data_IF_080654870738
#
_entry.id   IF_080654870738
#
_cell.length_a   1.000
_cell.length_b   1.000
_cell.length_c   1.000
_cell.angle_alpha   90.00
_cell.angle_beta   90.00
_cell.angle_gamma   90.00
#
_symmetry.space_group_name_H-M   'P 1'
#
loop_
_entity.id
_entity.type
_entity.pdbx_description
1 polymer ?
#
# COMPACT_ATOMS: atom_id res chain seq x y z
N UNK A 1 13.71 1.34 1.83
CA UNK A 1 12.30 1.13 2.16
C UNK A 1 12.27 0.18 0.96
N UNK A 2 11.09 -0.50 1.62
CA UNK A 2 10.57 -1.86 -0.11
C UNK A 2 9.25 -1.29 -0.35
N UNK A 3 8.23 -0.93 -1.18
CA UNK A 3 6.53 -0.42 -1.56
C UNK A 3 6.88 -1.41 -2.90
N UNK A 4 5.32 -2.35 -2.54
CA UNK A 4 4.71 -3.29 -3.54
C UNK A 4 3.86 -2.69 -4.02
N UNK A 5 4.33 -2.72 -5.54
CA UNK A 5 3.31 -2.13 -6.69
C UNK A 5 3.33 -0.90 -6.48
N UNK A 6 4.12 -0.14 -6.45
CA UNK A 6 5.00 1.36 -6.65
C UNK A 6 5.09 1.82 -8.14
N UNK A 7 5.49 1.22 -9.11
CA UNK A 7 5.26 1.95 -10.87
C UNK A 7 4.78 2.97 -10.94
N UNK A 8 3.64 3.36 -10.51
CA UNK A 8 2.13 4.24 -10.60
C UNK A 8 1.55 4.26 -9.47
N UNK A 9 0.53 5.91 -9.49
CA UNK A 9 -0.77 5.73 -8.28
C UNK A 9 -0.03 6.03 -6.82
N UNK A 10 -0.46 5.50 -6.02
CA UNK A 10 -0.13 5.90 -4.68
C UNK A 10 1.30 5.30 -4.53
N UNK A 11 1.47 4.31 -4.83
CA UNK A 11 3.17 3.43 -4.31
C UNK A 11 3.85 4.78 -5.48
N UNK A 12 3.89 5.21 -6.26
CA UNK A 12 5.19 5.95 -6.87
C UNK A 12 5.09 7.19 -5.76
N UNK A 13 3.98 7.82 -6.07
CA UNK A 13 3.61 9.01 -5.00
C UNK A 13 4.26 8.52 -3.76
N UNK A 14 4.55 7.89 -2.72
CA UNK A 14 5.13 7.07 -1.22
C UNK A 14 6.37 6.65 -1.91
N UNK A 15 6.82 6.06 -3.09
CA UNK A 15 8.36 5.94 -3.72
C UNK A 15 8.88 7.55 -3.41
N UNK A 16 8.04 8.77 -3.76
CA UNK A 16 8.90 9.41 -4.40
C UNK A 16 8.88 10.29 -2.90
N UNK A 17 7.75 10.27 -1.93
CA UNK A 17 8.08 11.26 -0.71
C UNK A 17 8.98 10.50 0.28
N UNK A 18 9.19 8.83 0.28
CA UNK A 18 10.63 8.32 0.51
C UNK A 18 11.84 8.67 0.35
N UNK A 19 12.15 8.86 -1.16
CA UNK A 19 13.37 9.78 -1.36
C UNK A 19 13.57 11.32 -1.49
N UNK A 20 12.33 11.44 -0.80
CA UNK A 20 12.34 13.00 -0.69
C UNK A 20 13.03 13.30 0.61
N UNK A 21 12.74 12.24 1.44
CA UNK A 21 13.05 12.22 3.03
C UNK A 21 14.24 10.85 3.10
N UNK A 22 15.13 10.87 2.05
CA UNK A 22 16.60 10.32 2.25
C UNK A 22 16.91 8.97 2.36
N UNK A 23 15.64 8.02 2.12
CA UNK A 23 15.30 6.39 2.69
C UNK A 23 15.53 6.30 0.67
N UNK A 24 16.90 4.87 0.98
CA UNK A 24 16.90 4.15 -0.51
C UNK A 24 15.02 3.62 -0.66
N UNK A 25 15.06 3.73 -1.72
CA UNK A 25 13.47 3.02 -2.34
C UNK A 25 13.77 1.75 -3.68
N UNK A 26 13.43 0.81 -2.52
CA UNK A 26 13.18 -0.78 -4.02
C UNK A 26 11.25 -0.73 -3.80
N UNK A 27 11.49 -0.49 -5.27
CA UNK A 27 9.46 -0.71 -5.82
C UNK A 27 9.15 -1.85 -6.27
N UNK A 28 8.30 -2.41 -6.23
CA UNK A 28 7.65 -3.80 -6.78
C UNK A 28 6.92 -3.13 -8.21
N UNK A 29 6.68 -4.15 -9.12
CA UNK A 29 5.80 -4.16 -10.38
C UNK A 29 5.78 -5.27 -11.12
N UNK A 30 4.17 -5.60 -11.26
CA UNK A 30 3.83 -7.21 -12.35
C UNK A 30 4.39 -7.09 -13.40
N UNK A 31 3.47 -6.05 -14.20
CA UNK A 31 3.02 -5.71 -15.56
C UNK A 31 3.62 -4.19 -16.24
N UNK A 32 4.28 -2.91 -15.52
CA UNK A 32 4.28 -1.71 -15.64
C UNK A 32 5.91 -1.62 -15.85
N UNK A 33 6.80 -2.45 -16.56
CA UNK A 33 7.82 -2.30 -16.74
C UNK A 33 8.44 -0.81 -17.29
N UNK A 34 7.43 -0.10 -18.01
CA UNK A 34 7.59 0.98 -18.69
C UNK A 34 8.11 2.02 -17.56
N UNK A 35 6.33 2.19 -16.71
CA UNK A 35 6.58 3.10 -15.58
C UNK A 35 7.66 2.55 -14.26
N UNK A 36 7.72 1.85 -14.22
CA UNK A 36 8.41 1.26 -13.06
C UNK A 36 9.79 1.60 -13.36
N UNK A 37 10.46 1.95 -14.58
CA UNK A 37 11.90 2.08 -15.32
C UNK A 37 12.05 4.21 -15.05
N UNK A 38 10.68 4.39 -14.93
CA UNK A 38 10.53 6.19 -15.03
C UNK A 38 10.46 6.27 -13.31
N UNK A 39 10.22 5.58 -12.61
CA UNK A 39 10.17 5.71 -11.34
C UNK A 39 11.43 6.01 -11.02
N UNK A 40 12.04 4.96 -10.93
CA UNK A 40 13.56 4.67 -10.96
C UNK A 40 14.42 5.72 -11.05
N UNK A 41 13.89 6.45 -12.70
CA UNK A 41 15.06 7.44 -12.61
C UNK A 41 14.32 8.77 -12.10
N UNK A 42 13.24 8.96 -11.75
CA UNK A 42 12.97 9.98 -10.50
C UNK A 42 13.44 9.96 -9.62
N UNK A 43 13.54 8.35 -8.87
CA UNK A 43 14.17 8.68 -7.33
C UNK A 43 15.39 8.90 -7.51
N UNK A 44 16.04 8.01 -8.55
CA UNK A 44 17.65 8.44 -8.15
C UNK A 44 18.13 10.37 -8.50
N UNK A 45 17.03 11.39 -9.06
CA UNK A 45 17.46 12.25 -8.98
C UNK A 45 17.44 13.11 -7.59
N UNK A 46 16.87 12.32 -6.65
CA UNK A 46 17.01 12.69 -5.02
C UNK A 46 18.15 12.09 -4.48
N UNK A 47 19.25 11.81 -5.26
CA UNK A 47 20.75 11.36 -4.47
C UNK A 47 20.42 9.96 -4.10
N UNK A 48 19.16 9.28 -3.96
CA UNK A 48 19.40 7.52 -3.10
C UNK A 48 19.28 6.41 -4.01
N UNK A 49 19.93 5.46 -3.23
CA UNK A 49 19.59 4.13 -4.34
C UNK A 49 18.09 3.71 -4.56
N UNK A 50 18.02 2.97 -5.56
CA UNK A 50 16.47 3.34 -6.54
C UNK A 50 17.04 1.58 -6.92
N UNK A 51 15.90 0.57 -6.67
CA UNK A 51 15.78 -0.44 -7.09
C UNK A 51 14.06 -0.69 -7.49
N UNK A 52 13.99 -1.38 -8.91
CA UNK A 52 12.69 -1.83 -9.31
C UNK A 52 12.95 -3.38 -9.64
N UNK A 53 11.74 -4.04 -8.68
CA UNK A 53 12.08 -5.45 -8.95
C UNK A 53 10.96 -6.09 -9.24
N UNK A 54 10.85 -7.18 -10.44
CA UNK A 54 9.38 -7.44 -11.07
C UNK A 54 9.01 -9.03 -9.90
N UNK A 55 7.33 -8.53 -9.23
CA UNK A 55 6.89 -8.81 -8.61
C UNK A 55 5.70 -9.45 -8.39
N UNK A 56 4.90 -10.84 -8.72
CA UNK A 56 3.64 -11.46 -8.19
C UNK A 56 3.59 -11.13 -6.68
N UNK A 57 2.58 -10.79 -6.53
CA UNK A 57 2.72 -10.83 -4.91
C UNK A 57 1.28 -11.86 -4.13
N UNK A 58 1.20 -12.84 -5.71
CA UNK A 58 -0.10 -13.69 -5.63
C UNK A 58 0.94 -14.96 -4.95
N UNK A 59 2.03 -15.24 -6.30
CA UNK A 59 3.16 -15.79 -5.95
C UNK A 59 4.11 -16.14 -4.87
N UNK A 60 4.27 -17.08 -3.99
CA UNK A 60 5.19 -16.97 -3.18
C UNK A 60 6.37 -17.21 -3.17
N UNK A 61 6.85 -17.46 -4.08
CA UNK A 61 8.34 -18.19 -4.87
C UNK A 61 8.61 -16.70 -5.70
N UNK A 62 7.71 -16.11 -6.20
CA UNK A 62 7.98 -14.77 -6.94
C UNK A 62 8.29 -13.80 -5.80
N UNK A 63 7.11 -13.70 -4.53
CA UNK A 63 7.88 -13.02 -3.40
C UNK A 63 9.07 -12.99 -2.56
N UNK A 64 9.16 -14.13 -2.40
CA UNK A 64 10.84 -14.69 -1.39
C UNK A 64 11.62 -14.07 -2.54
N UNK A 65 11.96 -14.64 -4.02
CA UNK A 65 12.93 -13.91 -4.81
C UNK A 65 12.86 -12.35 -4.57
N UNK A 66 12.26 -11.65 -4.92
CA UNK A 66 12.13 -10.31 -4.54
C UNK A 66 12.80 -9.83 -3.05
N UNK A 67 12.07 -10.29 -2.22
CA UNK A 67 12.63 -10.00 -0.88
C UNK A 67 14.20 -10.08 -0.71
N UNK A 68 14.27 -11.39 -1.43
CA UNK A 68 16.09 -11.69 -1.57
C UNK A 68 17.21 -10.72 -2.14
N UNK A 69 16.43 -10.02 -3.11
CA UNK A 69 16.89 -9.44 -4.02
C UNK A 69 17.42 -8.28 -3.36
N UNK A 70 15.59 -7.67 -2.61
CA UNK A 70 15.90 -5.69 -2.33
C UNK A 70 17.03 -6.06 -1.19
N UNK A 71 16.59 -6.70 0.00
CA UNK A 71 17.39 -7.38 1.18
C UNK A 71 18.94 -7.26 0.61
N UNK A 72 19.16 -7.95 -0.41
CA UNK A 72 21.18 -7.88 -0.49
C UNK A 72 21.68 -6.64 -1.30
N UNK A 73 20.51 -5.84 -2.03
CA UNK A 73 20.76 -4.92 -2.95
C UNK A 73 20.82 -3.54 -1.72
N UNK A 74 19.69 -3.33 -1.13
CA UNK A 74 19.91 -2.47 0.00
C UNK A 74 20.17 -2.45 1.19
N UNK A 75 20.80 -3.46 1.48
CA UNK A 75 21.43 -4.03 2.64
C UNK A 75 20.62 -3.94 4.02
N UNK A 76 19.35 -4.06 3.82
CA UNK A 76 18.13 -4.78 4.52
C UNK A 76 16.89 -4.00 3.85
N UNK A 77 16.33 -4.74 5.18
CA UNK A 77 15.06 -3.70 4.50
C UNK A 77 13.99 -2.98 5.96
N UNK A 78 13.91 -1.71 6.51
CA UNK A 78 13.72 -1.49 7.57
C UNK A 78 12.49 -0.70 7.52
N UNK A 79 11.82 -0.52 6.41
CA UNK A 79 10.06 -0.23 6.62
C UNK A 79 9.98 -1.00 5.17
N UNK A 80 8.92 -1.76 5.44
CA UNK A 80 7.59 -2.28 4.31
C UNK A 80 6.51 -1.64 4.08
N UNK A 81 5.81 -1.72 2.76
CA UNK A 81 4.60 -0.87 2.24
C UNK A 81 4.32 -2.17 1.73
N UNK A 82 2.99 -2.47 2.28
CA UNK A 82 2.45 -3.44 1.51
C UNK A 82 1.43 -2.23 0.56
N UNK A 83 1.45 -1.43 -0.71
CA UNK A 83 0.79 -1.26 -1.41
C UNK A 83 -0.03 -2.20 -2.53
N UNK A 84 0.80 -3.55 -3.28
CA UNK A 84 0.22 -3.80 -4.15
C UNK A 84 -1.11 -4.17 -3.73
N UNK A 85 -2.09 -4.01 -4.59
CA UNK A 85 -3.42 -4.48 -4.41
C UNK A 85 -4.49 -4.64 -5.97
N UNK A 86 -5.69 -4.95 -6.01
CA UNK A 86 -6.51 -5.30 -6.91
C UNK A 86 -7.65 -4.30 -6.60
N UNK A 87 -8.28 -3.73 -7.88
CA UNK A 87 -9.78 -3.37 -7.51
C UNK A 87 -10.51 -3.27 -8.77
N UNK A 88 -11.65 -3.75 -8.22
CA UNK A 88 -12.91 -4.24 -9.21
C UNK A 88 -14.49 -3.10 -8.67
N UNK A 89 -15.10 -3.43 -9.46
CA UNK A 89 -16.09 -2.65 -9.46
C UNK A 89 -17.34 -3.65 -10.22
N UNK A 90 -18.05 -4.20 -8.99
CA UNK A 90 -19.00 -5.96 -9.99
C UNK A 90 -20.01 -5.73 -9.04
N UNK A 91 -21.44 -5.75 -9.54
CA UNK A 91 -22.89 -6.23 -8.47
C UNK A 91 -22.62 -7.49 -7.94
N UNK A 92 -23.29 -7.82 -6.91
CA UNK A 92 -22.95 -8.41 -5.87
C UNK A 92 -23.36 -9.46 -6.54
N UNK A 93 -24.25 -9.93 -6.97
CA UNK A 93 -24.60 -11.27 -8.06
C UNK A 93 -24.34 -11.70 -9.16
N UNK A 94 -23.01 -10.48 -9.48
CA UNK A 94 -22.40 -10.78 -10.62
C UNK A 94 -20.89 -11.61 -10.07
N UNK A 95 -20.51 -11.34 -9.14
CA UNK A 95 -19.67 -11.58 -8.45
C UNK A 95 -18.64 -13.07 -9.07
N UNK A 96 -17.78 -13.43 -9.92
CA UNK A 96 -17.32 -15.62 -9.72
C UNK A 96 -16.76 -15.39 -8.73
N UNK A 97 -16.39 -16.58 -8.15
CA UNK A 97 -15.43 -17.32 -7.26
C UNK A 97 -14.22 -16.50 -7.97
N UNK A 98 -13.71 -16.77 -9.01
CA UNK A 98 -12.51 -16.67 -9.59
C UNK A 98 -11.94 -15.06 -9.26
N UNK A 99 -12.94 -14.00 -9.46
CA UNK A 99 -12.97 -13.07 -9.58
C UNK A 99 -12.86 -12.38 -7.92
N UNK A 100 -13.51 -12.97 -6.91
CA UNK A 100 -13.42 -13.19 -5.28
C UNK A 100 -11.96 -13.21 -5.01
N UNK A 101 -11.27 -14.86 -5.41
CA UNK A 101 -10.26 -15.41 -5.28
C UNK A 101 -9.38 -14.61 -5.80
N UNK A 102 -9.03 -13.87 -6.67
CA UNK A 102 -7.98 -12.81 -7.34
C UNK A 102 -8.14 -11.88 -6.13
N UNK A 103 -9.03 -11.11 -6.07
CA UNK A 103 -8.83 -10.04 -4.89
C UNK A 103 -8.38 -10.53 -3.68
N UNK A 104 -8.73 -11.18 -3.19
CA UNK A 104 -8.52 -11.66 -2.19
C UNK A 104 -6.86 -12.34 -1.82
N UNK A 105 -6.39 -13.28 -3.02
CA UNK A 105 -4.93 -13.63 -3.28
C UNK A 105 -3.90 -12.24 -3.71
N UNK A 106 -4.63 -11.08 -4.07
CA UNK A 106 -3.47 -10.06 -4.05
C UNK A 106 -3.45 -9.02 -3.04
N UNK A 107 -5.09 -8.50 -2.39
CA UNK A 107 -5.42 -8.03 -1.75
C UNK A 107 -5.21 -8.24 0.27
N UNK A 108 -5.00 -9.43 0.10
CA UNK A 108 -4.58 -9.92 2.06
C UNK A 108 -3.91 -11.10 1.55
N UNK A 109 -3.69 -12.43 0.83
CA UNK A 109 -2.82 -13.26 0.53
C UNK A 109 -1.91 -12.27 0.32
N UNK A 110 -1.42 -11.90 -0.29
CA UNK A 110 -0.30 -10.80 -0.61
C UNK A 110 1.06 -9.76 -0.01
N UNK A 111 -0.25 -9.47 1.05
CA UNK A 111 0.51 -8.73 2.05
C UNK A 111 1.00 -9.43 3.05
N UNK A 112 0.29 -11.03 3.24
CA UNK A 112 1.21 -11.56 4.33
C UNK A 112 2.32 -12.45 3.58
N UNK A 113 1.87 -12.68 2.54
CA UNK A 113 3.28 -13.47 2.09
C UNK A 113 3.94 -11.90 2.07
N UNK A 114 4.50 -11.21 1.35
CA UNK A 114 5.49 -10.51 1.42
C UNK A 114 6.06 -9.90 2.66
N UNK A 115 5.21 -9.54 4.15
CA UNK A 115 5.18 -9.14 5.19
C UNK A 115 6.09 -10.37 5.91
N UNK A 116 5.64 -11.80 5.61
CA UNK A 116 6.14 -13.35 6.21
C UNK A 116 7.97 -13.30 5.54
N UNK A 117 7.92 -13.15 4.70
CA UNK A 117 9.24 -13.22 3.91
C UNK A 117 10.03 -12.54 4.17
N UNK A 118 9.79 -11.03 4.36
CA UNK A 118 10.13 -9.40 4.89
C UNK A 118 10.60 -9.53 6.27
N UNK A 119 10.22 -10.48 7.28
CA UNK A 119 10.14 -10.51 8.38
C UNK A 119 11.68 -10.43 9.20
N UNK A 120 12.77 -11.56 8.94
CA UNK A 120 14.21 -11.58 8.81
C UNK A 120 14.85 -10.32 8.90
N UNK A 121 14.42 -9.46 8.08
CA UNK A 121 15.08 -8.39 7.60
C UNK A 121 14.68 -6.88 8.50
N UNK A 122 12.79 -6.70 8.29
CA UNK A 122 12.46 -5.90 9.01
C UNK A 122 13.10 -5.91 10.73
N UNK A 123 12.74 -7.44 11.18
CA UNK A 123 12.99 -7.62 12.20
C UNK A 123 14.46 -6.93 13.30
N UNK A 124 15.83 -7.23 12.55
CA UNK A 124 16.71 -7.00 12.44
C UNK A 124 16.74 -5.23 12.73
N UNK A 125 15.95 -4.81 11.79
CA UNK A 125 16.41 -3.35 11.52
C UNK A 125 15.21 -2.34 12.88
N UNK A 126 14.70 -3.45 13.85
CA UNK A 126 13.52 -2.97 14.54
C UNK A 126 12.75 -2.16 14.01
N UNK A 127 12.08 -2.37 12.54
CA UNK A 127 11.71 -1.57 11.61
C UNK A 127 9.89 -1.41 11.82
N UNK A 128 9.64 -1.28 10.26
CA UNK A 128 7.90 -1.02 10.34
C UNK A 128 7.64 -1.55 9.24
N UNK A 129 5.70 -2.04 9.38
CA UNK A 129 5.32 -2.39 8.28
C UNK A 129 3.90 -1.46 8.13
N UNK A 130 3.47 -1.00 6.75
CA UNK A 130 2.61 -0.15 6.49
C UNK A 130 1.99 -0.94 5.71
N UNK A 131 0.70 -1.14 6.02
CA UNK A 131 -0.54 -1.86 5.05
C UNK A 131 -1.26 -0.72 4.56
N UNK A 132 -1.44 -0.97 3.24
CA UNK A 132 -2.57 0.01 2.35
C UNK A 132 -3.88 -0.64 2.65
N UNK A 133 -4.21 0.00 3.82
CA UNK A 133 -6.07 -0.66 3.25
C UNK A 133 -7.07 0.19 2.60
N UNK A 134 -8.46 0.66 3.01
CA UNK A 134 -9.38 1.84 1.98
C UNK A 134 -10.24 2.04 3.13
N UNK A 135 -10.65 2.90 2.80
CA UNK A 135 -12.23 3.35 3.07
C UNK A 135 -13.27 2.46 2.85
N UNK A 136 -13.03 1.20 1.81
CA UNK A 136 -13.71 0.30 1.99
C UNK A 136 -13.61 -0.77 2.78
N UNK A 137 -13.07 -0.97 3.49
CA UNK A 137 -12.39 -1.98 4.78
C UNK A 137 -13.42 -1.65 5.92
N UNK A 138 -13.53 -0.55 5.92
CA UNK A 138 -14.36 0.41 6.99
C UNK A 138 -15.85 0.64 6.71
N UNK A 139 -16.52 1.35 5.62
CA UNK A 139 -17.44 1.67 5.00
C UNK A 139 -17.99 0.54 3.94
N UNK A 140 -19.08 -0.14 3.98
CA UNK A 140 -19.53 -0.92 2.73
C UNK A 140 -19.95 -0.05 1.51
N UNK A 141 -19.37 -0.86 0.54
CA UNK A 141 -19.83 -0.22 -0.66
C UNK A 141 -20.73 -1.64 -1.40
N UNK A 142 -21.85 -0.76 -2.00
CA UNK A 142 -22.78 -2.39 -2.75
C UNK A 142 -21.92 -2.79 -3.76
N UNK A 143 -21.54 -2.18 -4.51
CA UNK A 143 -20.47 -2.79 -5.76
C UNK A 143 -19.18 -3.14 -5.68
N UNK A 144 -18.98 -3.64 -4.70
CA UNK A 144 -17.22 -3.65 -4.11
C UNK A 144 -17.05 -4.91 -3.24
N UNK A 145 -18.66 -6.06 -3.08
CA UNK A 145 -18.55 -6.58 -1.99
C UNK A 145 -16.92 -7.97 -1.64
N UNK A 146 -16.35 -8.30 -2.54
CA UNK A 146 -14.97 -8.50 -2.77
C UNK A 146 -13.73 -7.71 -1.86
N UNK A 147 -13.55 -6.55 -2.96
CA UNK A 147 -12.78 -5.29 -2.47
C UNK A 147 -12.70 -5.09 -1.35
N UNK A 148 -13.92 -4.68 -0.26
CA UNK A 148 -14.34 -4.10 0.78
C UNK A 148 -14.09 -5.50 1.66
N UNK A 149 -14.51 -6.23 1.61
CA UNK A 149 -13.96 -7.44 2.65
C UNK A 149 -12.73 -7.88 3.03
N UNK A 150 -11.57 -7.55 1.47
CA UNK A 150 -10.52 -8.22 1.79
C UNK A 150 -9.85 -6.74 2.08
N UNK A 151 -10.37 -5.69 1.79
CA UNK A 151 -9.39 -4.58 2.50
C UNK A 151 -9.91 -4.29 4.16
N UNK A 152 -10.91 -5.00 4.58
CA UNK A 152 -11.49 -5.59 5.69
C UNK A 152 -10.47 -6.23 6.23
N UNK A 153 -10.07 -7.71 5.81
CA UNK A 153 -9.35 -8.99 5.96
C UNK A 153 -7.85 -7.85 6.51
N UNK A 154 -7.37 -7.00 5.68
CA UNK A 154 -6.03 -6.26 5.41
C UNK A 154 -6.23 -5.25 6.92
N UNK A 155 -7.32 -4.57 7.46
CA UNK A 155 -7.40 -4.00 8.49
C UNK A 155 -6.85 -5.30 9.74
N UNK A 156 -7.86 -5.88 9.64
CA UNK A 156 -7.67 -7.13 10.54
C UNK A 156 -6.44 -7.74 11.25
N UNK A 157 -5.69 -7.49 9.44
CA UNK A 157 -3.99 -8.78 9.71
C UNK A 157 -3.18 -7.56 10.37
N UNK A 158 -3.63 -6.26 9.88
CA UNK A 158 -2.17 -5.30 10.78
C UNK A 158 -2.37 -5.31 12.30
N UNK A 159 -3.63 -5.54 13.01
CA UNK A 159 -4.15 -5.83 14.53
C UNK A 159 -3.37 -6.77 15.09
N UNK A 160 -3.59 -8.08 14.04
CA UNK A 160 -2.83 -9.23 14.54
C UNK A 160 -1.34 -9.26 14.12
N UNK A 161 -1.19 -8.58 12.92
CA UNK A 161 0.36 -8.34 13.07
C UNK A 161 1.33 -7.83 14.16
N UNK A 162 0.47 -6.63 14.62
CA UNK A 162 0.75 -5.70 15.32
C UNK A 162 0.78 -6.23 17.15
N UNK A 163 0.27 -7.07 17.10
CA UNK A 163 0.60 -7.20 18.04
C UNK A 163 1.36 -8.83 18.82
N UNK A 164 1.26 -9.77 17.45
CA UNK A 164 2.36 -10.76 17.23
C UNK A 164 3.83 -10.23 16.71
N UNK A 165 4.41 -8.83 16.71
CA UNK A 165 5.10 -8.72 16.18
C UNK A 165 5.71 -7.68 16.86
N UNK A 166 5.05 -7.31 17.97
CA UNK A 166 5.89 -6.22 19.23
C UNK A 166 6.56 -7.34 20.28
N UNK A 167 7.79 -6.47 20.43
CA UNK A 167 7.80 -4.97 20.69
C UNK A 167 9.13 -4.81 19.67
N UNK A 168 9.40 -5.79 18.25
CA UNK A 168 10.21 -5.48 17.45
C UNK A 168 9.61 -4.05 16.22
N UNK A 169 8.96 -4.64 15.92
CA UNK A 169 8.08 -3.99 15.00
C UNK A 169 6.90 -3.39 14.92
N UNK A 170 6.76 -2.00 14.67
CA UNK A 170 5.42 -1.77 14.64
C UNK A 170 4.68 -2.02 13.25
N UNK A 171 3.21 -2.41 13.27
CA UNK A 171 2.51 -2.30 12.36
C UNK A 171 1.11 -1.40 12.09
N UNK A 172 1.11 -0.78 10.75
CA UNK A 172 -0.20 0.16 10.76
C UNK A 172 -0.53 0.30 9.75
N UNK A 173 -1.51 0.46 9.18
CA UNK A 173 -2.43 0.80 8.02
C UNK A 173 -2.77 2.46 8.07
N UNK A 174 -2.47 2.65 6.41
CA UNK A 174 -3.49 3.71 6.38
C UNK A 174 -4.37 3.30 5.17
N UNK A 175 -5.82 4.01 5.49
CA UNK A 175 -7.37 3.76 4.67
C UNK A 175 -7.41 5.04 3.68
N UNK A 176 -7.20 4.88 2.40
CA UNK A 176 -6.96 5.78 1.86
C UNK A 176 -8.93 6.01 1.42
N UNK A 177 -9.99 7.24 1.55
CA UNK A 177 -10.95 7.59 1.16
C UNK A 177 -10.97 7.61 -0.37
N UNK A 178 -11.48 8.84 -0.93
CA UNK A 178 -11.63 8.88 -2.08
C UNK A 178 -10.81 10.18 -2.88
N UNK A 179 -9.81 9.44 -3.34
CA UNK A 179 -8.59 9.85 -3.77
C UNK A 179 -8.31 10.27 -5.66
N UNK A 180 -8.50 11.16 -5.76
CA UNK A 180 -8.22 11.74 -7.39
C UNK A 180 -6.81 12.14 -7.80
N UNK A 181 -6.74 11.05 -8.74
CA UNK A 181 -5.47 10.79 -9.59
C UNK A 181 -4.76 11.29 -10.60
N UNK A 182 -6.52 12.11 -10.90
CA UNK A 182 -5.88 13.18 -12.32
C UNK A 182 -6.84 12.31 -13.17
N UNK A 183 -7.47 11.72 -13.16
CA UNK A 183 -8.05 11.21 -14.76
C UNK A 183 -9.15 11.39 -14.56
N UNK A 184 -9.44 12.05 -16.23
CA UNK A 184 -10.16 12.25 -17.03
C UNK A 184 -11.75 12.02 -17.27
N UNK A 185 -12.08 10.69 -17.21
CA UNK A 185 -13.06 10.31 -17.41
C UNK A 185 -13.64 10.12 -15.87
N UNK A 186 -13.26 10.04 -14.93
CA UNK A 186 -13.43 9.83 -13.90
C UNK A 186 -13.80 11.39 -12.76
N UNK A 187 -13.86 12.70 -13.51
CA UNK A 187 -13.84 13.69 -13.26
C UNK A 187 -15.17 14.04 -12.85
N UNK A 188 -16.68 13.93 -13.18
CA UNK A 188 -17.69 14.05 -13.04
C UNK A 188 -18.09 13.43 -11.86
N UNK A 189 -17.91 12.06 -11.16
CA UNK A 189 -17.42 11.40 -10.42
C UNK A 189 -17.07 12.07 -9.01
N UNK A 190 -15.60 12.57 -9.13
CA UNK A 190 -14.91 13.33 -7.94
C UNK A 190 -15.32 14.59 -7.85
N UNK A 191 -15.99 14.98 -8.89
CA UNK A 191 -16.63 16.26 -8.28
C UNK A 191 -17.91 16.15 -8.14
N UNK A 192 -18.31 15.10 -7.33
CA UNK A 192 -19.36 14.73 -6.80
C UNK A 192 -19.43 14.10 -5.52
N UNK A 193 -17.96 13.79 -5.18
CA UNK A 193 -17.71 13.06 -4.19
C UNK A 193 -16.92 14.37 -3.55
N UNK A 194 -16.09 15.27 -3.93
CA UNK A 194 -15.72 16.17 -3.18
C UNK A 194 -16.83 17.02 -2.58
N UNK A 195 -17.94 17.39 -3.05
CA UNK A 195 -19.17 17.85 -2.53
C UNK A 195 -19.89 17.16 -1.06
N UNK A 196 -19.29 15.65 -1.04
CA UNK A 196 -20.52 14.89 -0.10
C UNK A 196 -18.94 15.09 1.12
N UNK A 197 -17.70 15.04 0.66
CA UNK A 197 -16.72 15.08 1.54
C UNK A 197 -16.59 16.06 2.66
N UNK A 198 -16.87 15.89 3.76
CA UNK A 198 -16.99 17.04 4.66
C UNK A 198 -15.77 18.50 4.78
N UNK A 199 -14.13 18.19 4.10
CA UNK A 199 -13.04 18.52 3.83
C UNK A 199 -13.50 19.24 2.24
N UNK A 200 -14.84 18.81 1.62
CA UNK A 200 -14.84 19.69 0.68
C UNK A 200 -14.20 19.68 -0.94
N UNK A 201 -13.48 18.61 -0.42
CA UNK A 201 -12.30 18.19 -1.83
C UNK A 201 -11.78 16.85 -1.70
N UNK A 202 -11.38 16.14 -2.74
CA UNK A 202 -10.78 14.44 -2.72
C UNK A 202 -9.64 14.27 -2.15
N UNK A 203 -9.64 13.41 -1.32
CA UNK A 203 -7.87 13.73 -1.05
C UNK A 203 -6.91 13.77 -2.16
N UNK A 204 -5.94 13.92 -2.21
CA UNK A 204 -4.68 13.55 -3.30
C UNK A 204 -3.93 12.24 -3.15
N UNK A 205 -2.39 12.10 -3.80
CA UNK A 205 -1.75 11.07 -3.87
C UNK A 205 -0.71 11.13 -2.91
N UNK A 206 -0.73 12.92 -2.50
CA UNK A 206 0.06 13.32 -1.38
C UNK A 206 0.12 13.64 -0.18
N UNK A 207 -1.78 13.35 -0.19
CA UNK A 207 -2.13 13.02 1.15
C UNK A 207 -1.88 12.02 1.75
N UNK A 208 -2.08 11.02 0.82
CA UNK A 208 -1.43 9.24 1.04
C UNK A 208 -0.11 9.37 1.56
N UNK A 209 0.75 9.85 0.48
CA UNK A 209 2.42 9.42 1.16
C UNK A 209 2.37 9.99 2.28
N UNK A 210 1.86 11.47 2.60
CA UNK A 210 2.49 12.02 3.87
C UNK A 210 1.33 11.03 5.23
N UNK A 211 0.52 10.37 5.04
CA UNK A 211 0.13 9.57 5.93
C UNK A 211 1.15 8.31 6.37
N UNK A 212 1.29 7.67 5.31
CA UNK A 212 2.66 6.18 5.01
C UNK A 212 3.99 6.99 6.06
N UNK A 213 4.20 8.39 5.72
CA UNK A 213 5.40 8.90 6.22
C UNK A 213 5.51 9.25 7.69
N UNK A 214 4.12 9.40 8.19
CA UNK A 214 4.11 9.45 9.33
C UNK A 214 4.34 8.35 10.03
N UNK A 215 3.66 7.32 9.74
CA UNK A 215 4.02 5.56 10.02
C UNK A 215 5.07 4.95 9.65
N UNK A 216 5.87 5.71 8.75
CA UNK A 216 7.18 5.04 8.42
C UNK A 216 8.60 5.93 9.47
N UNK A 217 7.96 7.32 9.80
CA UNK A 217 9.36 8.37 10.26
C UNK A 217 8.75 8.79 11.64
N UNK A 218 7.50 8.71 11.93
CA UNK A 218 6.81 8.59 13.25
C UNK A 218 7.16 8.00 14.79
N UNK A 219 6.50 8.01 15.93
CA UNK A 219 6.48 7.57 16.84
C UNK A 219 6.46 6.04 16.71
N UNK A 220 7.48 4.57 17.10
CA UNK A 220 7.41 4.04 17.21
C UNK A 220 6.08 3.04 17.98
N UNK A 221 6.19 3.59 18.96
CA UNK A 221 5.05 3.23 19.89
C UNK A 221 3.44 3.27 19.01
N UNK A 222 3.51 3.98 17.95
CA UNK A 222 2.03 3.49 17.43
C UNK A 222 2.05 2.38 16.69
N UNK A 223 1.23 1.44 17.10
CA UNK A 223 1.47 -0.22 16.63
C UNK A 223 -0.39 -0.55 16.41
N UNK A 224 -0.95 -0.87 15.73
CA UNK A 224 -2.35 -2.03 15.16
C UNK A 224 -3.25 -0.20 15.37
N UNK A 225 -3.00 0.57 14.52
CA UNK A 225 -3.83 1.40 14.06
C UNK A 225 -4.47 1.56 12.71
N UNK A 226 -5.56 1.82 12.17
CA UNK A 226 -5.99 2.30 11.04
C UNK A 226 -6.52 3.33 11.19
N UNK A 227 -5.48 4.08 10.39
CA UNK A 227 -5.62 6.09 9.98
C UNK A 227 -6.38 6.02 8.27
N UNK A 228 -7.31 6.12 8.69
CA UNK A 228 -8.44 7.15 7.87
C UNK A 228 -7.70 8.00 7.31
N UNK A 229 -7.80 8.02 5.94
CA UNK A 229 -7.18 9.67 5.15
C UNK A 229 -8.67 10.00 3.90
N UNK A 230 -9.16 10.33 4.05
CA UNK A 230 -10.77 10.55 3.63
C UNK A 230 -11.32 11.65 3.91
N UNK A 231 -10.95 12.56 4.68
CA UNK A 231 -10.70 14.10 4.48
C UNK A 231 -12.58 13.86 5.60
N UNK A 232 -12.85 12.94 6.37
CA UNK A 232 -14.20 13.19 6.78
C UNK A 232 -15.06 12.79 6.34
N UNK A 233 -14.98 11.54 5.40
CA UNK A 233 -16.10 10.77 4.59
C UNK A 233 -16.57 9.93 5.13
N UNK A 234 -15.92 8.80 6.22
CA UNK A 234 -16.38 7.84 7.00
C UNK A 234 -17.72 8.18 7.84
N UNK A 235 -17.18 9.55 8.73
CA UNK A 235 -18.30 10.37 9.72
C UNK A 235 -19.50 10.55 9.25
#
# INVERSE_FOLDING_TARGET
>A
MLITGAAKRLGRAIALAAAENGADVAITYHESTREARAVIKELAGHGVEALAVRCDVTDEKSVREMVKEVARELRGIDILVNNAANYETVEFEKITVAQWDAIFASNTRGPFLVSREALPYVRRRRGRIINMGSLGGLRPWATHAHYCSSKAAVHMLTKVMAKALAPEISVNAVAPGMIDLGEKAAAAFFKKTAKQTPMRRNGTAADIAAAVMFFAMGPQFITGQVLAVDGGLEL
#
